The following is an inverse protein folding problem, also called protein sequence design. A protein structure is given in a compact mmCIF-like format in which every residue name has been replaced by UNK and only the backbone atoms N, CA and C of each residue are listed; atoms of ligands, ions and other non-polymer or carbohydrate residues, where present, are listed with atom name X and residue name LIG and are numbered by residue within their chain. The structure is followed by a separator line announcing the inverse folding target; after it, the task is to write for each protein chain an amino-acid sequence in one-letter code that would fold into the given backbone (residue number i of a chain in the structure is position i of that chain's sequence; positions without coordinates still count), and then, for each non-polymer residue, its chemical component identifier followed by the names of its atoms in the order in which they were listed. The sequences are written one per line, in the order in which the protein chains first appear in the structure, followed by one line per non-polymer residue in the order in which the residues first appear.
data_IF_478448356568
#
_entry.id   IF_478448356568
#
_cell.length_a   1.000
_cell.length_b   1.000
_cell.length_c   1.000
_cell.angle_alpha   90.00
_cell.angle_beta   90.00
_cell.angle_gamma   90.00
#
_symmetry.space_group_name_H-M   'P 1'
#
loop_
_entity.id
_entity.type
_entity.pdbx_description
1 polymer ?
#
# COMPACT_ATOMS: atom_id res chain seq x y z
N UNK A 1 34.07 17.17 -34.85
CA UNK A 1 33.89 15.54 -34.64
C UNK A 1 32.71 14.78 -34.51
N UNK A 2 31.83 14.31 -34.81
CA UNK A 2 30.26 13.97 -34.68
C UNK A 2 30.06 12.74 -33.12
N UNK A 3 31.14 12.19 -33.04
CA UNK A 3 31.25 11.45 -31.86
C UNK A 3 31.50 11.88 -30.66
N UNK A 4 31.53 13.31 -30.45
CA UNK A 4 31.14 14.18 -29.34
C UNK A 4 29.82 14.01 -28.52
N UNK A 5 29.01 14.54 -30.07
CA UNK A 5 27.50 14.90 -29.56
C UNK A 5 26.72 13.25 -29.42
N UNK A 6 27.29 12.10 -30.36
CA UNK A 6 26.44 11.21 -29.52
C UNK A 6 26.80 10.99 -28.37
N UNK A 7 27.84 11.19 -27.26
CA UNK A 7 27.87 10.85 -26.24
C UNK A 7 27.15 11.62 -25.43
N UNK A 8 27.32 12.69 -25.66
CA UNK A 8 26.14 13.76 -24.87
C UNK A 8 24.54 13.46 -25.02
N UNK A 9 23.82 12.45 -26.10
CA UNK A 9 23.13 12.40 -26.24
C UNK A 9 22.44 11.68 -25.59
N UNK A 10 23.53 10.41 -25.19
CA UNK A 10 23.45 9.32 -24.03
C UNK A 10 23.47 9.84 -22.81
N UNK A 11 24.51 10.45 -22.28
CA UNK A 11 24.26 10.97 -20.92
C UNK A 11 22.85 11.29 -20.85
N UNK A 12 22.11 12.39 -21.96
CA UNK A 12 20.46 12.74 -21.57
C UNK A 12 19.56 12.01 -21.23
N UNK A 13 19.66 11.13 -21.70
CA UNK A 13 18.93 9.96 -21.86
C UNK A 13 18.96 9.70 -20.25
N UNK A 14 20.00 8.67 -19.67
CA UNK A 14 19.71 8.25 -18.72
C UNK A 14 19.36 9.64 -17.30
N UNK A 15 19.54 10.42 -17.18
CA UNK A 15 18.67 11.69 -16.61
C UNK A 15 17.39 11.27 -16.63
N UNK A 16 16.72 11.40 -17.45
CA UNK A 16 15.59 11.08 -17.76
C UNK A 16 15.32 10.03 -17.08
N UNK A 17 15.79 8.60 -17.43
CA UNK A 17 15.61 7.87 -16.61
C UNK A 17 15.44 7.56 -14.87
N UNK A 18 15.97 8.77 -14.51
CA UNK A 18 16.44 8.53 -13.23
C UNK A 18 14.87 9.18 -12.13
N UNK A 19 14.19 9.83 -13.08
CA UNK A 19 12.95 10.58 -12.67
C UNK A 19 11.78 9.85 -12.83
N UNK A 20 11.84 8.70 -12.36
CA UNK A 20 10.59 7.27 -12.69
C UNK A 20 10.00 7.36 -11.23
N UNK A 21 8.82 7.53 -11.44
CA UNK A 21 7.48 7.68 -10.18
C UNK A 21 7.78 6.22 -9.78
N UNK A 22 7.43 5.94 -8.62
CA UNK A 22 7.24 5.04 -7.96
C UNK A 22 6.10 3.64 -8.58
N UNK A 23 6.34 2.06 -8.59
CA UNK A 23 5.15 1.92 -9.26
C UNK A 23 4.01 1.11 -8.01
N UNK A 24 3.28 0.81 -8.10
CA UNK A 24 1.79 0.54 -7.66
C UNK A 24 2.37 -0.29 -6.04
N UNK A 25 3.34 -1.40 -6.78
CA UNK A 25 3.35 -2.39 -5.72
C UNK A 25 4.43 -1.46 -4.82
N UNK A 26 5.41 -0.90 -5.42
CA UNK A 26 6.20 0.06 -4.12
C UNK A 26 5.51 0.88 -3.14
N UNK A 27 4.27 1.05 -4.07
CA UNK A 27 4.07 2.30 -3.17
C UNK A 27 2.87 1.63 -1.69
N UNK A 28 2.76 0.75 -2.24
CA UNK A 28 1.63 -0.22 -1.22
C UNK A 28 2.78 -0.57 -0.33
N UNK A 29 4.10 -0.90 -0.21
CA UNK A 29 5.14 -1.56 1.21
C UNK A 29 5.08 -0.12 1.70
N UNK A 30 4.90 -0.71 3.01
CA UNK A 30 5.04 -0.14 4.32
C UNK A 30 3.64 0.10 5.25
N UNK A 31 3.61 0.87 5.59
CA UNK A 31 2.59 0.87 7.24
C UNK A 31 1.49 1.44 6.89
N UNK A 32 0.39 1.00 6.99
CA UNK A 32 -0.91 1.93 6.57
C UNK A 32 -1.65 1.94 8.25
N UNK A 33 -2.06 3.15 8.12
CA UNK A 33 -3.23 3.41 9.46
C UNK A 33 -4.69 3.45 9.01
N UNK A 34 -5.57 2.71 9.49
CA UNK A 34 -7.02 3.05 8.82
C UNK A 34 -7.67 4.30 9.71
N UNK A 35 -8.51 5.14 8.74
CA UNK A 35 -8.67 6.59 9.58
C UNK A 35 -10.13 6.02 10.01
N UNK A 36 -9.84 5.89 11.12
CA UNK A 36 -11.42 5.76 12.31
C UNK A 36 -11.96 6.82 12.05
N UNK A 37 -13.24 6.33 12.40
CA UNK A 37 -14.91 6.94 12.67
C UNK A 37 -14.46 7.68 13.85
N UNK A 38 -14.70 8.87 13.81
CA UNK A 38 -14.68 9.93 14.74
C UNK A 38 -15.38 9.34 15.96
N UNK A 39 -16.16 8.33 16.12
CA UNK A 39 -17.18 8.05 17.06
C UNK A 39 -16.37 6.85 18.02
N UNK A 40 -15.36 6.62 18.01
CA UNK A 40 -14.89 4.98 19.21
C UNK A 40 -14.35 6.05 19.65
N UNK A 41 -15.19 6.08 21.07
CA UNK A 41 -15.01 6.75 22.80
C UNK A 41 -13.63 6.23 23.11
N UNK A 42 -12.74 5.16 21.74
CA UNK A 42 -11.68 4.40 22.31
C UNK A 42 -10.41 5.36 21.68
N UNK A 43 -8.97 4.82 22.02
CA UNK A 43 -8.34 5.70 21.38
C UNK A 43 -7.66 4.09 20.70
N UNK A 44 -8.08 3.60 19.74
CA UNK A 44 -7.92 2.53 18.53
C UNK A 44 -7.47 3.25 17.45
N UNK A 45 -6.06 2.04 17.53
CA UNK A 45 -5.81 2.44 16.16
C UNK A 45 -5.37 1.20 15.21
N UNK A 46 -5.98 0.92 14.06
CA UNK A 46 -5.73 -0.19 13.39
C UNK A 46 -4.58 -0.03 12.07
N UNK A 47 -3.30 -0.87 11.91
CA UNK A 47 -2.60 -0.65 11.21
C UNK A 47 -2.15 -1.55 10.13
N UNK A 48 -1.70 -1.92 8.87
CA UNK A 48 -1.51 -2.78 7.94
C UNK A 48 -0.32 -2.20 7.25
N UNK A 49 0.30 -3.58 7.64
CA UNK A 49 2.02 -3.27 7.34
C UNK A 49 2.19 -4.42 5.61
N UNK A 50 2.12 -3.92 4.41
CA UNK A 50 2.87 -4.77 3.06
C UNK A 50 4.06 -5.13 3.16
N UNK A 51 4.43 -6.04 3.27
CA UNK A 51 6.15 -5.97 3.17
C UNK A 51 6.74 -6.22 1.40
N UNK A 52 7.55 -6.32 1.02
CA UNK A 52 8.04 -6.71 -0.02
C UNK A 52 8.20 -7.72 -0.48
N UNK A 53 8.09 -9.01 0.68
CA UNK A 53 8.53 -10.01 0.34
C UNK A 53 6.55 -10.21 0.54
N UNK A 54 5.04 -9.52 0.13
CA UNK A 54 4.25 -10.39 0.01
C UNK A 54 3.61 -10.69 0.84
N UNK A 55 3.80 -10.17 2.21
CA UNK A 55 3.37 -10.52 3.27
C UNK A 55 2.53 -9.52 3.66
N UNK A 56 1.58 -9.52 4.48
CA UNK A 56 0.50 -8.18 5.32
C UNK A 56 0.79 -9.03 6.49
N UNK A 57 0.82 -7.96 7.56
CA UNK A 57 0.56 -7.86 9.22
C UNK A 57 -0.11 -7.09 9.30
N UNK A 58 -1.64 -7.16 9.96
CA UNK A 58 -2.54 -6.60 10.56
C UNK A 58 -2.48 -6.64 12.34
N UNK A 59 -2.59 -5.38 12.83
CA UNK A 59 -2.24 -4.58 14.04
C UNK A 59 -3.27 -3.95 14.73
N UNK A 60 -4.10 -4.32 15.86
CA UNK A 60 -5.04 -3.56 16.69
C UNK A 60 -4.62 -2.89 17.41
N UNK A 61 -4.55 -1.79 18.03
CA UNK A 61 -3.49 -0.96 18.91
C UNK A 61 -4.81 -0.53 19.83
N UNK A 62 -5.11 -0.76 21.01
CA UNK A 62 -5.79 -0.15 21.99
C UNK A 62 -4.73 0.87 23.16
N UNK A 63 -5.06 2.25 23.66
CA UNK A 63 -4.55 2.78 24.13
C UNK A 63 -3.38 2.07 24.40
N UNK A 64 -2.67 2.72 23.22
CA UNK A 64 -1.00 2.12 23.18
C UNK A 64 -1.00 0.71 23.31
N UNK A 65 -1.57 -0.29 23.39
CA UNK A 65 -1.12 -1.77 23.77
C UNK A 65 -1.77 -2.33 22.47
N UNK A 66 -0.82 -3.43 21.76
CA UNK A 66 -1.28 -3.94 21.05
C UNK A 66 -2.04 -5.45 21.43
N UNK A 67 -3.60 -5.07 21.09
CA UNK A 67 -3.95 -6.26 21.57
C UNK A 67 -4.90 -7.06 20.68
N UNK A 68 -4.32 -7.14 19.49
CA UNK A 68 -4.48 -8.24 18.11
C UNK A 68 -3.49 -8.26 17.20
N UNK A 69 -3.04 -9.22 16.71
CA UNK A 69 -2.03 -9.38 15.57
C UNK A 69 -2.44 -10.53 14.90
N UNK A 70 -2.64 -10.58 13.15
CA UNK A 70 -2.80 -11.27 11.56
C UNK A 70 -1.60 -11.09 11.32
N UNK A 71 -1.57 -12.07 10.69
CA UNK A 71 -0.51 -12.33 9.34
C UNK A 71 -0.94 -12.89 8.62
N UNK A 72 -0.29 -12.63 7.28
CA UNK A 72 -0.99 -13.17 6.06
C UNK A 72 0.24 -13.00 4.75
N UNK A 73 -0.27 -13.16 3.44
CA UNK A 73 0.30 -12.67 2.58
C UNK A 73 -1.32 -12.28 1.68
N UNK A 74 -0.20 -10.92 0.61
CA UNK A 74 -1.13 -10.70 -0.60
C UNK A 74 -0.25 -10.39 -1.88
N UNK A 75 -1.32 -10.34 -2.73
CA UNK A 75 -0.95 -10.27 -3.82
C UNK A 75 -1.60 -9.10 -4.77
N UNK A 76 -1.18 -8.85 -5.48
CA UNK A 76 -2.12 -7.38 -6.56
C UNK A 76 -1.91 -8.33 -8.02
N UNK A 77 -3.12 -7.94 -8.19
CA UNK A 77 -3.57 -8.41 -9.85
C UNK A 77 -2.45 -7.60 -11.25
N UNK A 78 -2.27 -8.17 -12.20
CA UNK A 78 -1.39 -7.62 -13.32
C UNK A 78 -2.19 -6.23 -13.54
N UNK A 79 -2.91 -5.37 -13.02
CA UNK A 79 -2.82 -4.43 -13.66
C UNK A 79 -3.02 -3.87 -12.51
N UNK A 80 -2.58 -3.84 -11.41
CA UNK A 80 -2.59 -3.06 -10.19
C UNK A 80 -3.93 -2.75 -9.54
N UNK A 81 -5.07 -3.35 -9.61
CA UNK A 81 -6.06 -2.55 -9.48
C UNK A 81 -6.68 -3.66 -8.62
N UNK A 82 -6.28 -4.93 -8.17
CA UNK A 82 -7.15 -5.71 -7.30
C UNK A 82 -5.97 -6.08 -6.44
N UNK A 83 -6.37 -6.09 -5.13
CA UNK A 83 -6.09 -6.23 -4.06
C UNK A 83 -6.19 -7.70 -3.43
N UNK A 84 -5.53 -8.95 -2.95
CA UNK A 84 -5.84 -10.04 -3.01
C UNK A 84 -4.98 -10.21 -1.35
N UNK A 85 -5.65 -10.54 -0.29
CA UNK A 85 -5.02 -11.01 1.26
C UNK A 85 -5.54 -11.98 1.68
N UNK A 86 -4.46 -13.06 2.07
CA UNK A 86 -4.91 -14.34 2.89
C UNK A 86 -4.69 -14.65 4.14
N UNK A 87 -5.36 -14.67 4.89
CA UNK A 87 -4.72 -14.43 6.28
C UNK A 87 -5.79 -15.23 7.35
N UNK A 88 -5.01 -16.50 7.70
CA UNK A 88 -5.42 -17.61 7.87
C UNK A 88 -6.34 -18.56 6.57
N UNK A 89 -7.88 -18.88 7.51
CA UNK A 89 -7.88 -19.59 5.94
C UNK A 89 -8.55 -18.66 5.31
N UNK A 90 -8.86 -17.07 5.71
CA UNK A 90 -9.91 -16.34 4.73
C UNK A 90 -9.23 -15.64 3.53
N UNK A 91 -9.88 -15.72 2.78
CA UNK A 91 -9.57 -14.33 1.70
C UNK A 91 -10.17 -13.03 1.32
N UNK A 92 -9.94 -12.38 1.52
CA UNK A 92 -10.37 -11.48 1.30
C UNK A 92 -9.99 -10.40 -0.04
N UNK A 93 -10.72 -9.87 -1.08
CA UNK A 93 -10.28 -9.23 -2.14
C UNK A 93 -10.83 -7.43 -2.33
N UNK A 94 -9.90 -6.97 -2.50
CA UNK A 94 -10.43 -5.34 -2.37
C UNK A 94 -10.32 -4.60 -4.21
N UNK A 95 -10.67 -3.63 -4.20
CA UNK A 95 -10.18 -3.15 -5.32
C UNK A 95 -9.84 -1.29 -5.17
N UNK A 96 -8.41 -1.54 -5.72
CA UNK A 96 -7.89 -0.20 -4.86
C UNK A 96 -8.80 0.75 -5.81
N UNK A 97 -9.13 1.89 -5.40
CA UNK A 97 -9.55 2.87 -5.71
C UNK A 97 -8.85 3.80 -5.88
N UNK A 98 -7.48 3.91 -4.79
CA UNK A 98 -6.95 5.20 -5.10
C UNK A 98 -5.37 4.69 -4.39
N UNK A 99 -4.32 4.98 -4.34
CA UNK A 99 -2.90 4.35 -3.59
C UNK A 99 -2.11 5.79 -4.31
N UNK A 100 -1.54 6.68 -3.24
CA UNK A 100 -0.50 7.53 -3.08
C UNK A 100 0.59 7.24 -2.66
N UNK A 101 1.41 8.14 -2.37
CA UNK A 101 2.34 7.91 -1.39
C UNK A 101 1.50 8.21 0.00
N UNK A 102 0.43 8.73 0.17
CA UNK A 102 0.50 9.03 1.45
C UNK A 102 -1.09 8.17 1.87
N UNK A 103 -1.73 7.62 0.69
CA UNK A 103 -3.40 7.52 1.24
C UNK A 103 -3.55 6.05 -0.06
N UNK A 104 -4.24 5.81 0.66
CA UNK A 104 -4.91 4.27 0.28
C UNK A 104 -6.47 3.86 0.55
N UNK A 105 -6.90 3.76 -0.65
CA UNK A 105 -8.27 3.19 -0.54
C UNK A 105 -8.81 2.02 -1.13
N UNK A 106 -9.48 1.06 -0.50
CA UNK A 106 -9.80 -0.19 -1.28
C UNK A 106 -11.27 0.15 -0.86
N UNK A 107 -11.80 -0.73 -1.62
CA UNK A 107 -13.04 -0.77 -1.82
C UNK A 107 -13.06 -3.06 -1.76
N UNK A 108 -14.23 -3.29 -0.86
CA UNK A 108 -14.48 -4.61 -0.53
C UNK A 108 -15.04 -5.10 -2.27
N UNK A 109 -14.64 -6.61 -2.50
CA UNK A 109 -15.26 -6.81 -3.99
C UNK A 109 -16.10 -7.44 -3.38
N UNK A 110 -16.34 -8.27 -2.15
CA UNK A 110 -16.85 -9.04 -1.49
C UNK A 110 -18.05 -8.61 -0.76
N UNK A 111 -18.18 -7.47 -0.43
CA UNK A 111 -18.77 -6.86 0.47
C UNK A 111 -19.68 -5.32 -0.12
N UNK A 112 -20.43 -5.03 -0.28
CA UNK A 112 -21.26 -4.10 -0.71
C UNK A 112 -21.20 -2.88 0.42
N UNK A 113 -20.63 -1.47 -0.65
CA UNK A 113 -20.59 -0.27 0.15
C UNK A 113 -19.78 -0.63 1.25
N UNK A 114 -18.50 -1.24 1.37
CA UNK A 114 -17.37 -1.30 2.11
C UNK A 114 -16.24 -0.84 1.81
N UNK A 115 -15.97 0.43 2.22
CA UNK A 115 -14.56 0.84 1.54
C UNK A 115 -13.75 1.24 3.24
N UNK A 116 -12.81 1.07 2.87
CA UNK A 116 -11.65 1.12 3.89
C UNK A 116 -10.59 2.60 3.31
N UNK A 117 -10.51 3.60 4.11
CA UNK A 117 -9.23 4.38 3.86
C UNK A 117 -8.49 4.71 4.88
N UNK A 118 -6.94 4.38 4.32
CA UNK A 118 -5.83 4.47 4.76
C UNK A 118 -5.44 5.62 4.65
N UNK A 119 -4.08 6.13 5.93
CA UNK A 119 -3.15 6.75 5.41
C UNK A 119 -1.54 6.45 6.15
N UNK A 120 -0.39 6.87 5.44
CA UNK A 120 0.69 6.64 5.64
C UNK A 120 0.79 6.47 7.18
N UNK A 121 1.87 5.71 7.81
CA UNK A 121 1.71 5.56 9.50
C UNK A 121 3.02 4.90 9.70
N UNK A 122 3.95 6.36 9.85
CA UNK A 122 5.36 5.85 10.73
C UNK A 122 5.93 6.59 9.36
N UNK A 123 6.79 5.68 8.94
CA UNK A 123 7.79 6.71 8.28
C UNK A 123 8.11 5.57 6.73
#
# INVERSE_FOLDING_TARGET
MPIRYLLIIAFSSLVILACKSESPGELLVGTWKLREMANSGNSMVRTATFSKTKTVLLKTIIDGKITDTANGTYELSADNKLLTTKIDTSTFRFEITKLTKNFLELNSVDKINVTARYVRYGD
#
